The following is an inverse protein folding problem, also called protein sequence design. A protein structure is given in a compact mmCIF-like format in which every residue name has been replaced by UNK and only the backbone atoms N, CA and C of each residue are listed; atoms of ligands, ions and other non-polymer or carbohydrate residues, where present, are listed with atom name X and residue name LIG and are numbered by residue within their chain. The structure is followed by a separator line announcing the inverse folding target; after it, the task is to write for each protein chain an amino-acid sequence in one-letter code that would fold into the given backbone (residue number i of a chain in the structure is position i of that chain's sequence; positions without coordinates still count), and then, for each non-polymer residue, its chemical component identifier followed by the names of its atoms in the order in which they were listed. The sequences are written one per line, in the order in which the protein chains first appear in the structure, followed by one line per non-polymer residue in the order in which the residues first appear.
data_IF_889737540024
#
_entry.id   IF_889737540024
#
_cell.length_a   1.000
_cell.length_b   1.000
_cell.length_c   1.000
_cell.angle_alpha   90.00
_cell.angle_beta   90.00
_cell.angle_gamma   90.00
#
_symmetry.space_group_name_H-M   'P 1'
#
loop_
_entity.id
_entity.type
_entity.pdbx_description
1 polymer ?
#
# COMPACT_ATOMS: atom_id res chain seq x y z
N UNK A 1 -3.17 4.85 14.19
CA UNK A 1 -2.35 3.83 13.73
C UNK A 1 -0.40 4.32 13.27
N UNK A 2 0.28 3.52 14.13
CA UNK A 2 2.16 4.14 13.76
C UNK A 2 2.48 2.92 13.31
N UNK A 3 3.22 3.28 11.95
CA UNK A 3 3.72 2.28 10.97
C UNK A 3 5.04 2.55 11.11
N UNK A 4 6.01 1.29 12.08
CA UNK A 4 7.70 1.55 12.46
C UNK A 4 8.53 1.66 10.84
N UNK A 5 8.30 0.57 10.10
CA UNK A 5 9.11 0.21 8.86
C UNK A 5 7.62 0.24 7.54
N UNK A 6 8.06 0.05 6.90
CA UNK A 6 7.60 -0.59 5.12
C UNK A 6 6.81 -1.63 5.62
N UNK A 7 7.34 -2.87 6.55
CA UNK A 7 6.58 -3.56 6.57
C UNK A 7 5.65 -3.69 7.04
N UNK A 8 5.44 -3.15 7.87
CA UNK A 8 4.11 -2.43 8.86
C UNK A 8 3.01 -2.27 7.92
N UNK A 9 3.34 -0.92 6.86
CA UNK A 9 2.47 -0.86 5.97
C UNK A 9 2.10 -1.96 4.98
N UNK A 10 3.05 -2.70 4.91
CA UNK A 10 2.80 -3.73 3.83
C UNK A 10 1.72 -4.61 4.36
N UNK A 11 1.68 -5.82 5.87
CA UNK A 11 0.96 -6.40 6.46
C UNK A 11 -0.43 -5.50 6.78
N UNK A 12 -0.42 -4.21 7.23
CA UNK A 12 -1.54 -3.44 7.13
C UNK A 12 -2.48 -3.51 5.15
N UNK A 13 -2.07 -3.17 4.52
CA UNK A 13 -2.36 -3.54 3.42
C UNK A 13 -2.87 -4.78 2.28
N UNK A 14 -2.13 -6.25 3.16
CA UNK A 14 -2.56 -7.22 2.36
C UNK A 14 -3.49 -8.11 2.49
N UNK A 15 -4.01 -7.21 3.65
CA UNK A 15 -5.31 -8.38 3.68
C UNK A 15 -6.36 -7.40 4.01
N UNK A 16 -6.01 -6.05 3.23
CA UNK A 16 -7.34 -5.62 2.83
C UNK A 16 -8.01 -5.39 1.51
N UNK A 17 -9.55 -6.11 1.24
CA UNK A 17 -10.01 -6.09 0.32
C UNK A 17 -10.39 -4.56 -0.34
N UNK A 18 -10.70 -4.73 -1.89
CA UNK A 18 -10.68 -3.15 -2.70
C UNK A 18 -11.74 -2.10 -1.90
N UNK A 19 -12.59 -2.10 -1.49
CA UNK A 19 -13.34 -1.09 -0.76
C UNK A 19 -12.99 -0.59 0.74
N UNK A 20 -12.29 -1.85 1.48
CA UNK A 20 -11.71 -1.56 2.47
C UNK A 20 -10.36 -0.85 2.27
N UNK A 21 -9.61 -0.83 1.57
CA UNK A 21 -8.48 -0.03 1.17
C UNK A 21 -8.78 1.60 0.78
N UNK A 22 -9.80 1.83 -0.13
CA UNK A 22 -10.59 2.82 -0.41
C UNK A 22 -10.89 3.58 0.89
N UNK A 23 -11.33 3.06 1.91
CA UNK A 23 -11.95 3.68 3.15
C UNK A 23 -10.74 4.14 3.76
N UNK A 24 -9.88 2.86 4.25
CA UNK A 24 -8.92 3.08 4.87
C UNK A 24 -7.92 4.16 4.60
N UNK A 25 -7.23 4.58 3.22
CA UNK A 25 -5.65 5.24 2.86
C UNK A 25 -6.18 6.62 3.19
N UNK A 26 -8.05 6.70 2.83
CA UNK A 26 -8.88 8.15 3.03
C UNK A 26 -8.59 8.98 3.73
N UNK A 27 -7.60 9.04 4.86
CA UNK A 27 -6.91 9.94 5.79
C UNK A 27 -5.36 10.63 5.25
N UNK A 28 -5.21 9.66 4.82
CA UNK A 28 -3.70 10.18 4.23
C UNK A 28 -3.22 10.60 3.22
N UNK A 29 -4.79 11.27 1.89
CA UNK A 29 -4.49 12.06 0.80
C UNK A 29 -3.18 11.91 -0.21
N UNK A 30 -3.15 10.43 -0.39
CA UNK A 30 -2.35 9.61 -1.08
C UNK A 30 -2.41 9.78 -2.62
N UNK A 31 -1.28 10.36 -3.07
CA UNK A 31 -0.68 11.03 -4.48
C UNK A 31 -1.57 9.48 -5.29
N UNK A 32 -2.67 9.09 -5.73
CA UNK A 32 -2.68 7.92 -6.60
C UNK A 32 -4.17 8.50 -7.87
N UNK A 33 -3.84 7.15 -8.45
CA UNK A 33 -5.38 7.16 -9.57
C UNK A 33 -6.74 7.18 -8.94
N UNK A 34 -7.92 8.32 -8.97
CA UNK A 34 -8.83 8.46 -8.90
C UNK A 34 -9.84 6.84 -8.82
N UNK A 35 -10.53 6.93 -7.81
CA UNK A 35 -11.22 5.66 -7.78
C UNK A 35 -11.99 5.05 -8.95
N UNK A 36 -12.60 6.16 -9.37
CA UNK A 36 -13.75 6.07 -10.57
C UNK A 36 -12.89 5.87 -11.68
N UNK A 37 -11.40 5.93 -11.80
CA UNK A 37 -10.67 5.21 -13.24
C UNK A 37 -10.80 3.79 -12.95
N UNK A 38 -9.98 3.40 -11.91
CA UNK A 38 -10.16 2.38 -10.82
C UNK A 38 -11.58 1.23 -11.62
N UNK A 39 -12.21 1.73 -11.08
CA UNK A 39 -14.12 1.20 -10.95
C UNK A 39 -14.25 1.09 -13.03
N UNK A 40 -14.09 2.05 -13.23
CA UNK A 40 -14.13 2.05 -14.68
C UNK A 40 -12.95 1.30 -15.54
N UNK A 41 -11.77 0.64 -15.35
CA UNK A 41 -11.13 -0.20 -15.47
C UNK A 41 -11.52 -1.40 -15.28
N UNK A 42 -11.96 -1.69 -14.40
CA UNK A 42 -12.98 -3.14 -13.62
C UNK A 42 -13.86 -3.04 -14.55
N UNK A 43 -14.63 -2.24 -14.59
CA UNK A 43 -16.53 -2.79 -15.16
C UNK A 43 -15.85 -2.79 -16.84
N UNK A 44 -15.29 -2.33 -17.30
CA UNK A 44 -14.95 -2.55 -18.84
C UNK A 44 -14.27 -3.47 -18.81
N UNK A 45 -13.81 -4.72 -17.56
CA UNK A 45 -13.05 -5.68 -18.19
C UNK A 45 -11.74 -5.40 -18.28
N UNK A 46 -11.18 -4.06 -18.81
CA UNK A 46 -9.71 -3.98 -19.08
C UNK A 46 -8.78 -4.30 -17.78
N UNK A 47 -9.23 -4.73 -16.83
CA UNK A 47 -8.14 -5.28 -15.96
C UNK A 47 -9.49 -5.95 -14.52
N UNK A 48 -8.92 -7.45 -14.08
CA UNK A 48 -9.42 -7.61 -12.89
C UNK A 48 -9.60 -6.77 -11.31
N UNK A 49 -10.36 -7.22 -10.55
CA UNK A 49 -10.20 -5.98 -9.40
C UNK A 49 -8.65 -6.70 -8.49
N UNK A 50 -8.94 -7.82 -8.21
CA UNK A 50 -7.10 -8.26 -7.41
C UNK A 50 -6.15 -7.49 -8.18
N UNK A 51 -6.24 -7.38 -9.59
CA UNK A 51 -5.01 -6.92 -10.36
C UNK A 51 -4.27 -5.37 -9.74
N UNK A 52 -6.05 -4.57 -10.02
CA UNK A 52 -6.16 -3.43 -10.15
C UNK A 52 -5.69 -2.93 -8.31
N UNK A 53 -6.37 -4.22 -7.46
CA UNK A 53 -5.99 -3.68 -5.92
C UNK A 53 -4.59 -3.83 -5.78
N UNK A 54 -3.89 -4.52 -6.12
CA UNK A 54 -2.45 -5.03 -6.11
C UNK A 54 -1.90 -3.95 -6.60
N UNK A 55 -1.96 -3.53 -7.62
CA UNK A 55 -0.92 -1.87 -7.88
C UNK A 55 -1.55 -0.86 -6.75
N UNK A 56 -2.75 -0.86 -6.58
CA UNK A 56 -3.11 0.32 -5.51
C UNK A 56 -2.22 0.40 -4.36
N UNK A 57 -2.37 -1.36 -3.93
CA UNK A 57 -1.40 -1.43 -2.09
C UNK A 57 0.06 -1.21 -2.58
N UNK A 58 0.50 -1.26 -3.56
CA UNK A 58 2.11 -0.94 -4.18
C UNK A 58 2.42 0.69 -4.37
N UNK A 59 1.16 0.88 -4.85
CA UNK A 59 1.20 3.20 -4.65
C UNK A 59 1.08 3.45 -3.40
N UNK A 60 0.29 2.87 -2.75
CA UNK A 60 -0.41 3.34 -1.01
C UNK A 60 1.14 2.84 -0.49
N UNK A 61 1.60 1.91 -0.40
CA UNK A 61 3.14 1.87 0.15
C UNK A 61 4.37 2.24 -0.16
N UNK A 62 4.03 3.08 -1.39
CA UNK A 62 5.49 3.91 -1.97
C UNK A 62 5.26 5.57 -1.49
N UNK A 63 3.74 5.53 -1.44
CA UNK A 63 3.67 7.34 -1.19
C UNK A 63 3.61 7.09 0.56
N UNK A 64 2.68 5.66 1.32
CA UNK A 64 2.85 6.36 2.58
C UNK A 64 4.26 6.10 3.04
N UNK A 65 5.06 5.45 2.16
CA UNK A 65 6.50 5.46 3.27
C UNK A 65 7.76 6.62 2.39
N UNK A 66 6.88 7.30 1.95
CA UNK A 66 7.46 8.74 1.41
C UNK A 66 7.06 9.62 2.64
N UNK A 67 5.56 9.87 2.34
CA UNK A 67 5.28 10.86 3.76
C UNK A 67 5.44 11.07 4.68
N UNK A 68 6.07 8.75 5.89
CA UNK A 68 6.24 9.34 6.42
C UNK A 68 7.29 8.69 6.87
N UNK A 69 8.54 8.57 5.56
CA UNK A 69 9.79 8.61 5.70
C UNK A 69 10.52 7.48 6.59
N UNK A 70 9.69 6.18 6.22
CA UNK A 70 10.05 4.87 6.12
C UNK A 70 10.98 4.06 4.96
N UNK A 71 11.53 3.51 5.97
CA UNK A 71 12.67 2.61 5.74
C UNK A 71 12.32 0.94 5.55
N UNK A 72 12.70 0.25 4.59
CA UNK A 72 12.23 -1.55 5.44
C UNK A 72 13.22 -1.31 6.95
N UNK A 73 12.60 -2.67 7.34
CA UNK A 73 12.92 -3.37 8.28
C UNK A 73 14.42 -3.93 7.92
N UNK A 74 15.88 -3.63 8.74
CA UNK A 74 16.95 -4.32 8.35
C UNK A 74 16.83 -5.48 8.96
N UNK A 75 16.76 -6.53 7.56
CA UNK A 75 16.94 -7.67 8.08
C UNK A 75 18.38 -8.44 8.27
N UNK A 76 19.09 -7.46 8.23
CA UNK A 76 21.00 -8.03 9.02
C UNK A 76 20.55 -8.17 10.19
N UNK A 77 20.45 -9.59 11.00
CA UNK A 77 20.96 -10.02 12.10
C UNK A 77 22.57 -8.83 12.56
N UNK A 78 22.98 -8.25 13.36
CA UNK A 78 23.85 -7.19 13.44
C UNK A 78 24.65 -8.98 14.61
N UNK A 79 25.38 -9.26 13.33
CA UNK A 79 26.82 -10.33 13.21
C UNK A 79 27.52 -9.50 14.44
N UNK A 80 27.32 -9.26 15.56
CA UNK A 80 28.45 -8.72 16.45
C UNK A 80 29.24 -10.10 16.45
N UNK A 81 30.53 -9.88 15.27
CA UNK A 81 31.40 -11.05 15.43
C UNK A 81 32.52 -10.48 16.72
N UNK A 82 32.10 -10.97 17.85
CA UNK A 82 32.93 -11.07 18.87
C UNK A 82 34.48 -11.39 18.86
#
# INVERSE_FOLDING_TARGET
MKFKDIDDVVAWLEPMEYETFWKEIKPFCLVMLPREKCDADIASGATDEETVLYVLKNFARMELASILKLTWRDMMPSTAVH
#
